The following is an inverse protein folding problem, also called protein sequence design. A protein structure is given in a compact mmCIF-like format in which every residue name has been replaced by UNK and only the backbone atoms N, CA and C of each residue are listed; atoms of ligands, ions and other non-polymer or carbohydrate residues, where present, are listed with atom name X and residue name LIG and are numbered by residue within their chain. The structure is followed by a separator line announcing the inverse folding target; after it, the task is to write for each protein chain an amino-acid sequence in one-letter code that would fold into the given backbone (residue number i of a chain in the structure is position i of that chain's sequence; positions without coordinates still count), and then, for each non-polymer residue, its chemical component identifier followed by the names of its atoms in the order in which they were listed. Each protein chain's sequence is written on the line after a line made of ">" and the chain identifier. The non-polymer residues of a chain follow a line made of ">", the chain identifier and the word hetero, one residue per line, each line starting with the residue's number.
data_IF_642068717734
#
_entry.id   IF_642068717734
#
_cell.length_a   1.000
_cell.length_b   1.000
_cell.length_c   1.000
_cell.angle_alpha   90.00
_cell.angle_beta   90.00
_cell.angle_gamma   90.00
#
_symmetry.space_group_name_H-M   'P 1'
#
loop_
_entity.id
_entity.type
_entity.pdbx_description
1 polymer ?
#
# COMPACT_ATOMS: atom_id res chain seq x y z
N UNK A 1 -3.59 -5.50 24.40
CA UNK A 1 -3.88 -6.78 23.56
C UNK A 1 -5.40 -6.46 22.87
N UNK A 2 -5.41 -6.56 21.43
CA UNK A 2 -6.54 -6.15 20.41
C UNK A 2 -6.69 -7.04 19.56
N UNK A 3 -8.07 -7.62 19.22
CA UNK A 3 -8.71 -8.24 18.18
C UNK A 3 -8.80 -7.35 16.79
N UNK A 4 -8.29 -7.86 15.80
CA UNK A 4 -8.03 -7.29 14.55
C UNK A 4 -8.61 -7.91 13.73
N UNK A 5 -9.24 -7.48 12.57
CA UNK A 5 -9.48 -8.43 11.88
C UNK A 5 -8.74 -7.35 10.05
N UNK A 6 -8.44 -8.43 9.52
CA UNK A 6 -7.08 -8.03 8.41
C UNK A 6 -7.90 -8.26 6.81
N UNK A 7 -8.45 -7.27 6.29
CA UNK A 7 -8.66 -8.09 4.17
C UNK A 7 -7.03 -7.88 4.05
N UNK A 8 -6.75 -8.76 2.48
CA UNK A 8 -5.89 -8.85 1.99
C UNK A 8 -4.40 -9.40 3.20
N UNK A 9 -5.08 -9.87 3.95
CA UNK A 9 -3.58 -10.59 5.26
C UNK A 9 -2.78 -11.81 4.40
N UNK A 10 -3.97 -12.59 3.47
CA UNK A 10 -2.63 -13.30 2.80
C UNK A 10 -1.73 -12.92 1.85
N UNK A 11 -1.82 -11.04 1.88
CA UNK A 11 -0.66 -10.65 0.36
C UNK A 11 0.76 -10.33 1.30
N UNK A 12 1.35 -10.09 0.66
CA UNK A 12 3.04 -9.43 1.00
C UNK A 12 2.71 -9.13 2.39
N UNK A 13 1.85 -7.42 2.05
CA UNK A 13 2.26 -6.32 3.45
C UNK A 13 1.06 -7.67 4.35
N UNK A 14 0.10 -7.71 4.01
CA UNK A 14 -0.93 -8.52 5.06
C UNK A 14 -0.03 -9.81 5.77
N UNK A 15 0.64 -10.26 5.41
CA UNK A 15 0.91 -12.06 5.81
C UNK A 15 2.38 -11.27 6.76
N UNK A 16 3.09 -10.28 6.06
CA UNK A 16 4.02 -10.15 7.69
C UNK A 16 3.23 -8.89 8.23
N UNK A 17 2.56 -8.25 8.36
CA UNK A 17 1.54 -7.44 9.46
C UNK A 17 0.99 -8.95 10.65
N UNK A 18 0.37 -9.54 10.04
CA UNK A 18 -0.75 -10.72 10.57
C UNK A 18 0.29 -11.18 11.86
N UNK A 19 1.63 -11.25 10.82
CA UNK A 19 2.91 -12.12 12.09
C UNK A 19 3.58 -11.45 13.28
N UNK A 20 3.54 -9.87 12.80
CA UNK A 20 4.15 -8.79 13.94
C UNK A 20 3.30 -8.69 14.64
N UNK A 21 1.71 -8.33 14.38
CA UNK A 21 0.41 -8.10 15.45
C UNK A 21 0.53 -9.35 16.46
N UNK A 22 0.46 -10.79 16.21
CA UNK A 22 0.72 -11.97 16.82
C UNK A 22 1.52 -12.07 17.29
N UNK A 23 2.67 -11.65 17.13
CA UNK A 23 4.11 -11.34 18.05
C UNK A 23 3.91 -10.24 19.22
N UNK A 24 3.16 -9.21 18.84
CA UNK A 24 2.99 -8.46 20.24
C UNK A 24 1.66 -8.80 20.92
N UNK A 25 0.87 -9.90 20.75
CA UNK A 25 0.01 -10.54 21.55
C UNK A 25 -1.30 -10.48 21.03
N UNK A 26 -1.85 -9.79 19.91
CA UNK A 26 -2.38 -9.86 19.38
C UNK A 26 -3.69 -10.58 18.63
N UNK A 27 -5.08 -10.74 18.95
CA UNK A 27 -5.53 -11.30 18.05
C UNK A 27 -5.79 -10.99 16.79
N UNK A 28 -5.74 -12.04 15.93
CA UNK A 28 -5.61 -11.68 14.33
C UNK A 28 -6.43 -12.36 13.66
N UNK A 29 -7.60 -12.05 13.26
CA UNK A 29 -8.60 -13.00 11.52
C UNK A 29 -8.17 -12.33 10.91
N UNK A 30 -8.34 -13.08 9.57
CA UNK A 30 -7.90 -12.51 8.05
C UNK A 30 -8.93 -12.91 7.32
N UNK A 31 -9.43 -12.27 6.57
CA UNK A 31 -10.93 -12.08 5.57
C UNK A 31 -9.67 -12.72 4.36
N UNK A 32 -10.34 -13.98 3.70
CA UNK A 32 -9.83 -14.35 3.10
C UNK A 32 -10.83 -15.14 1.48
N UNK A 33 -10.90 -15.15 0.53
CA UNK A 33 -12.01 -16.37 -0.97
C UNK A 33 -11.62 -17.53 -0.39
N UNK A 34 -10.58 -18.30 -0.02
CA UNK A 34 -10.62 -19.42 0.25
C UNK A 34 -9.62 -19.75 1.63
N UNK A 35 -10.48 -19.47 2.89
CA UNK A 35 -9.71 -19.57 3.92
C UNK A 35 -8.84 -21.23 4.20
N UNK A 36 -7.73 -21.35 4.72
CA UNK A 36 -7.14 -22.61 4.97
C UNK A 36 -6.39 -22.82 6.17
N UNK A 37 -6.61 -21.32 6.85
CA UNK A 37 -5.82 -21.47 8.21
C UNK A 37 -7.61 -21.36 9.51
N UNK A 38 -7.11 -21.81 10.83
CA UNK A 38 -7.67 -21.90 11.76
C UNK A 38 -8.66 -19.70 12.05
N UNK A 39 -7.96 -19.11 12.21
CA UNK A 39 -7.93 -17.73 11.59
C UNK A 39 -8.33 -17.02 10.64
N UNK A 40 -8.39 -17.91 9.45
CA UNK A 40 -9.09 -17.21 8.28
C UNK A 40 -10.60 -17.41 8.16
N UNK A 41 -11.10 -16.63 7.44
CA UNK A 41 -12.60 -16.22 7.71
C UNK A 41 -13.25 -15.77 6.12
N UNK A 42 -13.80 -16.81 5.33
CA UNK A 42 -14.34 -16.42 4.22
C UNK A 42 -15.54 -15.51 3.98
N UNK A 43 -15.14 -14.57 2.58
CA UNK A 43 -15.50 -13.49 2.46
C UNK A 43 -16.06 -13.55 0.99
N UNK A 44 -16.75 -12.63 0.04
CA UNK A 44 -16.77 -13.18 -1.36
C UNK A 44 -17.79 -11.79 -1.63
N UNK A 45 -17.02 -10.82 -2.79
CA UNK A 45 -17.64 -9.35 -3.16
C UNK A 45 -18.84 -9.84 -3.80
N UNK A 46 -18.64 -11.04 -4.81
CA UNK A 46 -19.65 -10.93 -6.08
C UNK A 46 -21.16 -11.65 -5.48
N UNK A 47 -20.97 -11.95 -4.31
CA UNK A 47 -22.22 -12.67 -3.22
C UNK A 47 -22.33 -11.51 -2.05
N UNK A 48 -21.52 -10.40 -1.83
CA UNK A 48 -21.76 -9.97 -0.70
C UNK A 48 -21.56 -10.27 0.54
N UNK A 49 -21.02 -11.62 0.79
CA UNK A 49 -20.83 -12.42 1.89
C UNK A 49 -19.97 -12.47 2.65
N UNK A 50 -19.67 -11.88 4.11
CA UNK A 50 -18.50 -12.38 5.12
C UNK A 50 -19.26 -13.18 6.06
N UNK A 51 -18.32 -13.94 6.29
CA UNK A 51 -18.53 -15.07 7.34
C UNK A 51 -18.55 -14.25 8.85
N UNK A 52 -19.93 -14.25 9.57
CA UNK A 52 -19.74 -13.42 10.95
C UNK A 52 -18.91 -13.59 12.19
N UNK A 53 -18.58 -14.87 12.00
CA UNK A 53 -17.49 -15.20 13.11
C UNK A 53 -16.56 -14.77 12.97
N UNK A 54 -15.84 -13.75 11.82
CA UNK A 54 -14.99 -13.16 11.72
C UNK A 54 -14.92 -11.68 12.14
N UNK A 55 -16.05 -11.07 12.59
CA UNK A 55 -16.26 -10.05 13.65
C UNK A 55 -16.49 -9.96 14.73
N UNK A 56 -16.52 -11.29 16.01
CA UNK A 56 -16.53 -11.67 16.91
C UNK A 56 -15.51 -10.72 17.71
N UNK A 57 -16.10 -9.88 19.00
CA UNK A 57 -15.18 -9.04 19.55
C UNK A 57 -14.15 -8.42 18.82
N UNK A 58 -14.55 -7.96 18.08
CA UNK A 58 -13.15 -7.22 16.74
C UNK A 58 -13.01 -5.33 17.49
N UNK A 59 -11.74 -5.10 17.50
CA UNK A 59 -11.66 -4.05 18.68
C UNK A 59 -11.45 -2.85 17.07
N UNK A 60 -10.66 -3.85 15.70
CA UNK A 60 -10.16 -2.82 14.54
C UNK A 60 -9.93 -3.53 13.71
N UNK A 61 -10.21 -2.67 12.52
CA UNK A 61 -10.16 -3.68 11.51
C UNK A 61 -9.08 -2.77 10.22
N UNK A 62 -7.86 -3.49 9.53
CA UNK A 62 -7.03 -3.10 8.63
C UNK A 62 -7.44 -3.16 7.04
N UNK A 63 -7.53 -2.77 6.03
CA UNK A 63 -8.11 -2.77 5.36
C UNK A 63 -7.14 -2.50 3.94
N UNK A 64 -6.53 -4.00 3.66
CA UNK A 64 -5.60 -4.17 2.64
C UNK A 64 -5.97 -4.25 1.20
N UNK A 65 -7.11 -5.33 1.80
CA UNK A 65 -7.69 -5.72 0.22
C UNK A 65 -7.50 -4.50 -0.87
N UNK A 66 -7.33 -5.33 -2.08
CA UNK A 66 -7.36 -4.28 -3.46
C UNK A 66 -6.72 -5.37 -4.70
N UNK A 67 -7.32 -5.49 -5.72
CA UNK A 67 -6.72 -6.12 -7.04
C UNK A 67 -5.21 -5.98 -7.30
N UNK A 68 -4.58 -5.93 -7.51
CA UNK A 68 -2.97 -5.16 -7.88
C UNK A 68 -2.96 -4.60 -8.98
N UNK A 69 -2.26 -3.28 -8.62
CA UNK A 69 -2.62 -2.06 -10.06
C UNK A 69 -1.43 -2.53 -11.13
N UNK A 70 -0.37 -3.58 -10.78
CA UNK A 70 0.62 -3.32 -11.80
C UNK A 70 0.16 -4.96 -12.14
N UNK A 71 -0.43 -5.60 -11.97
CA UNK A 71 -0.90 -6.90 -12.29
C UNK A 71 -0.53 -7.04 -13.65
N UNK A 72 -1.52 -6.78 -15.05
CA UNK A 72 -2.63 -6.54 -15.65
C UNK A 72 -2.44 -5.22 -16.12
N UNK A 73 -2.38 -5.09 -17.81
CA UNK A 73 -2.62 -4.21 -18.23
C UNK A 73 -4.07 -2.98 -18.28
N UNK A 74 -3.77 -2.13 -17.99
CA UNK A 74 -5.41 -1.52 -17.74
C UNK A 74 -6.28 -1.32 -19.22
N UNK A 75 -7.22 -2.12 -19.34
CA UNK A 75 -8.18 -2.14 -20.10
C UNK A 75 -9.12 -1.49 -19.57
N UNK A 76 -10.30 -1.54 -19.59
CA UNK A 76 -12.01 -0.65 -18.88
C UNK A 76 -12.04 -1.46 -17.82
N UNK A 77 -12.08 -2.64 -18.47
CA UNK A 77 -12.60 -3.71 -17.39
C UNK A 77 -11.61 -4.05 -16.13
N UNK A 78 -10.18 -3.93 -16.52
CA UNK A 78 -9.25 -4.05 -15.26
C UNK A 78 -9.42 -2.89 -14.87
N UNK A 79 -9.91 -1.66 -15.28
CA UNK A 79 -9.90 -0.59 -14.08
C UNK A 79 -10.83 -0.65 -13.56
N UNK A 80 -11.91 -0.96 -13.57
CA UNK A 80 -13.37 -1.23 -12.87
C UNK A 80 -13.03 -2.32 -12.08
N UNK A 81 -12.24 -3.64 -12.10
CA UNK A 81 -12.04 -4.31 -10.84
C UNK A 81 -10.79 -3.93 -10.15
N UNK A 82 -9.77 -2.55 -10.50
CA UNK A 82 -9.24 -2.05 -9.22
C UNK A 82 -9.90 -1.04 -8.17
N UNK A 83 -10.95 -0.44 -9.19
CA UNK A 83 -11.68 0.49 -8.11
C UNK A 83 -12.67 -0.80 -7.37
N UNK A 84 -13.28 -1.82 -8.15
CA UNK A 84 -14.44 -2.13 -6.94
C UNK A 84 -14.08 -2.81 -6.06
N UNK A 85 -12.78 -3.55 -6.16
CA UNK A 85 -11.99 -4.48 -5.52
C UNK A 85 -11.87 -4.01 -4.58
N UNK A 86 -11.05 -2.22 -3.66
CA UNK A 86 -11.16 -1.90 -3.03
C UNK A 86 -12.70 -0.89 -2.25
N UNK A 87 -13.56 -0.39 -3.32
CA UNK A 87 -14.32 0.53 -3.08
C UNK A 87 -15.83 -0.62 -2.22
N UNK A 88 -15.95 -1.93 -3.14
CA UNK A 88 -16.96 -2.83 -2.51
C UNK A 88 -16.81 -3.28 -1.55
N UNK A 89 -15.07 -3.79 -1.14
CA UNK A 89 -14.47 -4.45 0.12
C UNK A 89 -14.78 -3.11 1.63
N UNK A 90 -14.89 -2.30 1.40
CA UNK A 90 -14.86 -1.36 2.37
C UNK A 90 -16.54 -0.77 2.11
N UNK A 91 -17.35 -0.80 1.63
CA UNK A 91 -18.74 -1.20 1.72
C UNK A 91 -19.31 -2.26 2.12
N UNK A 92 -18.89 -3.12 1.68
CA UNK A 92 -19.45 -4.42 2.63
C UNK A 92 -19.13 -4.84 3.69
N UNK A 93 -17.99 -4.32 4.18
CA UNK A 93 -17.53 -4.06 5.59
C UNK A 93 -18.27 -2.91 6.45
N UNK A 94 -18.15 -1.84 5.80
CA UNK A 94 -19.17 -0.63 6.35
C UNK A 94 -20.21 -1.34 6.75
N UNK A 95 -21.07 -2.02 5.71
CA UNK A 95 -22.49 -2.65 6.13
C UNK A 95 -22.28 -3.57 7.49
N UNK A 96 -21.56 -4.54 7.40
CA UNK A 96 -21.70 -5.45 7.99
C UNK A 96 -21.51 -5.28 9.64
N UNK A 97 -20.64 -4.06 9.65
CA UNK A 97 -20.07 -3.44 10.87
C UNK A 97 -21.32 -2.67 11.48
N UNK A 98 -22.22 -1.81 10.56
CA UNK A 98 -23.37 -1.43 10.76
C UNK A 98 -24.50 -2.48 11.31
N UNK A 99 -24.37 -3.68 10.46
CA UNK A 99 -25.40 -4.50 10.66
C UNK A 99 -25.42 -5.66 12.17
N UNK A 100 -24.18 -5.78 12.50
CA UNK A 100 -23.43 -6.44 13.98
C UNK A 100 -23.40 -5.29 14.84
N UNK A 101 -24.20 -3.70 14.86
CA UNK A 101 -23.99 -3.16 15.80
C UNK A 101 -22.30 -2.67 16.60
N UNK A 102 -21.53 -2.78 15.83
CA UNK A 102 -20.02 -3.22 16.37
C UNK A 102 -19.29 -1.83 16.34
N UNK A 103 -19.07 -1.32 17.57
CA UNK A 103 -18.28 -0.25 17.93
C UNK A 103 -16.81 -0.56 17.88
N UNK A 104 -16.38 -0.28 16.95
CA UNK A 104 -14.85 -0.22 16.37
C UNK A 104 -13.62 1.04 17.00
N UNK A 105 -13.11 0.47 17.38
CA UNK A 105 -12.05 1.66 18.38
C UNK A 105 -10.88 2.22 16.88
N UNK A 106 -11.25 1.80 15.87
CA UNK A 106 -10.60 2.07 14.40
C UNK A 106 -10.48 1.46 13.44
N UNK A 107 -10.56 1.96 11.90
CA UNK A 107 -10.48 1.24 11.12
C UNK A 107 -9.40 1.81 9.78
N UNK A 108 -8.55 1.23 9.75
CA UNK A 108 -6.89 1.49 9.28
C UNK A 108 -7.19 0.79 7.73
N UNK A 109 -7.27 2.13 6.57
CA UNK A 109 -6.98 2.01 5.28
C UNK A 109 -6.00 1.87 4.80
N UNK A 110 -5.61 0.89 3.50
CA UNK A 110 -4.06 1.03 2.75
C UNK A 110 -5.02 2.15 1.82
N UNK A 111 -4.08 3.03 1.13
CA UNK A 111 -3.89 3.63 0.43
C UNK A 111 -2.63 3.53 -0.57
N UNK A 112 -2.54 4.65 -1.51
CA UNK A 112 -1.27 4.81 -2.12
C UNK A 112 -1.08 6.43 -2.65
N UNK A 113 0.69 6.72 -2.66
CA UNK A 113 1.14 7.98 -3.33
C UNK A 113 0.71 8.28 -4.56
N UNK A 114 0.06 7.15 -5.20
CA UNK A 114 -1.11 7.66 -6.29
C UNK A 114 -2.36 8.48 -6.09
N UNK A 115 -2.25 8.55 -4.88
CA UNK A 115 -3.25 9.82 -4.88
C UNK A 115 -2.54 11.20 -5.26
N UNK A 116 -1.34 11.48 -5.70
CA UNK A 116 -0.92 12.72 -5.94
C UNK A 116 -0.87 12.27 -7.55
N UNK A 117 -1.30 11.35 -8.07
CA UNK A 117 -1.24 11.12 -9.70
C UNK A 117 0.25 10.94 -9.92
N UNK A 118 -0.28 10.14 -11.57
CA UNK A 118 1.18 10.29 -11.99
C UNK A 118 2.05 11.54 -12.78
N UNK A 119 2.74 12.25 -11.89
CA UNK A 119 3.18 13.08 -12.38
C UNK A 119 4.30 13.69 -11.81
N UNK A 120 5.72 13.53 -12.87
CA UNK A 120 7.17 13.83 -12.28
C UNK A 120 7.27 15.54 -11.99
N UNK A 121 7.57 15.98 -10.94
CA UNK A 121 8.18 17.18 -10.91
C UNK A 121 8.55 17.55 -9.43
N UNK A 122 8.99 18.37 -9.41
CA UNK A 122 9.89 19.22 -8.12
C UNK A 122 9.02 19.27 -6.52
N UNK A 123 7.76 19.14 -6.61
CA UNK A 123 7.16 19.65 -5.41
C UNK A 123 7.30 18.37 -4.34
N UNK A 124 7.03 18.71 -3.70
CA UNK A 124 6.92 17.41 -2.42
C UNK A 124 5.69 17.26 -2.01
N UNK A 125 5.11 16.38 -2.34
CA UNK A 125 3.68 16.07 -1.88
C UNK A 125 3.83 15.60 -0.63
N UNK A 126 2.24 16.23 0.27
CA UNK A 126 2.24 16.27 1.70
C UNK A 126 0.71 15.68 1.58
N UNK A 127 0.35 15.17 2.91
CA UNK A 127 -1.40 15.06 2.82
C UNK A 127 -2.27 15.86 2.58
N UNK A 128 -2.01 17.35 2.67
CA UNK A 128 -2.85 17.92 2.55
C UNK A 128 -2.74 18.31 1.39
N UNK A 129 -1.99 18.04 0.08
CA UNK A 129 -1.77 18.46 -1.42
C UNK A 129 -3.84 17.73 -1.80
N UNK A 130 -3.73 18.51 -2.99
CA UNK A 130 -5.33 17.84 -3.84
C UNK A 130 -4.74 16.13 -4.61
N UNK A 131 -6.16 15.84 -4.80
CA UNK A 131 -5.82 14.25 -5.49
C UNK A 131 -5.37 14.74 -6.81
N UNK A 132 -4.68 13.81 -7.27
CA UNK A 132 -4.04 14.03 -8.99
C UNK A 132 -5.56 13.54 -9.60
N UNK A 133 -5.43 13.81 -11.14
CA UNK A 133 -6.77 13.80 -11.73
C UNK A 133 -6.76 12.45 -12.85
N UNK A 134 -5.55 12.28 -12.17
CA UNK A 134 -5.12 10.88 -13.53
C UNK A 134 -6.41 9.64 -12.75
N UNK A 135 -6.24 8.49 -13.26
CA UNK A 135 -6.60 7.38 -12.84
C UNK A 135 -6.18 6.99 -11.61
N UNK A 136 -4.78 6.91 -11.10
CA UNK A 136 -4.30 6.89 -9.75
C UNK A 136 -5.18 7.44 -9.20
N UNK A 137 -5.40 8.55 -9.12
CA UNK A 137 -5.65 9.66 -8.27
C UNK A 137 -7.29 9.33 -8.27
N UNK A 138 -7.88 9.06 -9.06
CA UNK A 138 -9.60 8.28 -9.08
C UNK A 138 -9.00 7.08 -8.40
N UNK A 139 -8.71 6.14 -8.54
CA UNK A 139 -8.47 5.08 -7.62
C UNK A 139 -8.31 4.88 -6.04
N UNK A 140 -7.71 6.05 -5.27
CA UNK A 140 -7.33 6.61 -4.38
C UNK A 140 -7.82 6.97 -3.64
N UNK A 141 -8.84 8.52 -4.64
CA UNK A 141 -9.88 9.49 -3.82
C UNK A 141 -10.85 8.39 -3.45
N UNK A 142 -11.22 7.64 -4.77
CA UNK A 142 -12.62 6.67 -4.22
C UNK A 142 -12.08 5.27 -2.98
N UNK A 143 -11.22 5.00 -2.66
CA UNK A 143 -10.58 4.35 -2.06
C UNK A 143 -10.80 4.80 -0.46
N UNK A 144 -9.99 5.69 -0.49
CA UNK A 144 -10.38 6.47 0.55
C UNK A 144 -11.73 7.42 1.26
N UNK A 145 -12.13 8.14 0.42
CA UNK A 145 -14.09 8.17 0.54
C UNK A 145 -14.37 6.90 0.74
N UNK A 146 -14.49 5.82 0.79
CA UNK A 146 -15.01 4.26 1.30
C UNK A 146 -14.86 4.28 2.46
N UNK A 147 -13.27 4.57 2.74
CA UNK A 147 -12.66 3.99 3.92
C UNK A 147 -13.33 5.49 5.30
N UNK A 148 -13.62 6.61 4.19
CA UNK A 148 -14.07 7.35 4.96
C UNK A 148 -15.01 7.25 5.57
N UNK A 149 -16.10 6.74 5.12
CA UNK A 149 -17.31 6.30 5.41
C UNK A 149 -17.22 5.72 6.79
N UNK A 150 -16.64 4.96 7.48
CA UNK A 150 -17.04 4.57 9.13
C UNK A 150 -16.44 5.50 9.72
N UNK A 151 -16.25 6.69 9.90
CA UNK A 151 -16.51 8.01 10.47
C UNK A 151 -17.51 8.16 11.13
N UNK A 152 -18.75 7.94 10.27
CA UNK A 152 -20.52 7.91 10.60
C UNK A 152 -20.36 6.74 11.73
N UNK A 153 -19.85 5.85 12.00
CA UNK A 153 -19.73 4.75 13.01
C UNK A 153 -19.11 5.49 14.41
N UNK A 154 -18.49 6.72 14.24
CA UNK A 154 -17.90 7.00 15.07
C UNK A 154 -15.98 6.59 15.48
N UNK A 155 -16.20 5.75 14.36
CA UNK A 155 -14.69 5.35 14.43
C UNK A 155 -13.33 6.18 13.98
N UNK A 156 -12.03 6.10 14.57
CA UNK A 156 -11.13 6.88 13.61
C UNK A 156 -11.13 6.33 12.71
N UNK A 157 -10.72 7.35 11.89
CA UNK A 157 -10.14 6.24 10.50
C UNK A 157 -8.40 6.93 10.40
N UNK A 158 -7.90 6.07 9.78
CA UNK A 158 -6.38 6.05 9.12
C UNK A 158 -6.41 5.55 8.05
N UNK A 159 -5.75 6.73 6.84
CA UNK A 159 -5.85 6.60 5.79
C UNK A 159 -4.03 6.21 5.25
N UNK A 160 -3.09 5.27 4.93
CA UNK A 160 -2.20 4.84 5.01
C UNK A 160 -1.72 5.04 3.03
N UNK A 161 -0.91 6.21 2.62
CA UNK A 161 -0.68 6.55 1.93
C UNK A 161 0.57 5.91 1.23
N UNK A 162 0.35 4.77 0.50
CA UNK A 162 1.94 3.57 0.80
C UNK A 162 2.81 4.19 -0.45
N UNK A 163 4.43 4.12 0.00
CA UNK A 163 4.97 4.52 -1.58
C UNK A 163 5.43 2.90 -2.19
N UNK A 164 6.38 2.46 -2.43
CA UNK A 164 6.37 1.15 -3.27
C UNK A 164 6.78 0.47 -1.77
N UNK A 165 6.67 -0.87 -1.76
CA UNK A 165 7.03 -1.38 -0.29
C UNK A 165 8.15 -2.03 -1.32
N UNK A 166 9.36 -2.26 -0.35
CA UNK A 166 10.20 -3.00 -0.63
C UNK A 166 10.51 -4.42 0.40
N UNK A 167 10.46 -5.81 -0.44
CA UNK A 167 10.58 -6.98 0.12
C UNK A 167 10.93 -7.89 -0.72
N UNK A 168 12.05 -8.59 0.15
CA UNK A 168 12.55 -10.02 -0.75
C UNK A 168 11.16 -10.56 -1.14
N UNK A 169 10.36 -11.06 -0.96
CA UNK A 169 9.58 -12.07 -0.75
C UNK A 169 8.58 -11.87 -1.68
N UNK A 170 8.97 -10.71 -2.56
CA UNK A 170 8.01 -10.23 -4.05
C UNK A 170 7.79 -8.88 -4.25
N UNK A 171 6.39 -8.32 -4.95
CA UNK A 171 6.07 -7.22 -5.21
C UNK A 171 7.15 -6.45 -6.14
N UNK A 172 7.57 -5.03 -6.00
CA UNK A 172 8.03 -4.17 -7.17
C UNK A 172 9.04 -4.71 -7.20
N UNK A 173 10.30 -4.68 -6.23
CA UNK A 173 11.34 -5.42 -5.82
C UNK A 173 11.94 -5.92 -6.84
N UNK A 174 11.09 -7.73 -6.64
CA UNK A 174 11.32 -8.68 -7.48
C UNK A 174 11.80 -8.52 -8.92
N UNK A 175 10.47 -7.53 -9.26
CA UNK A 175 10.47 -7.37 -10.57
C UNK A 175 11.74 -6.22 -11.37
N UNK A 176 12.17 -5.54 -10.54
CA UNK A 176 13.18 -4.67 -10.57
C UNK A 176 14.89 -5.47 -10.31
N UNK A 177 15.13 -6.58 -10.02
CA UNK A 177 16.47 -7.36 -9.83
C UNK A 177 16.50 -8.21 -11.57
N UNK A 178 16.11 -7.66 -12.67
CA UNK A 178 17.00 -7.72 -13.97
C UNK A 178 18.33 -8.30 -14.12
N UNK A 179 18.88 -9.08 -14.95
CA UNK A 179 20.27 -9.37 -15.06
C UNK A 179 21.28 -8.59 -14.93
N UNK A 180 20.47 -6.74 -15.61
CA UNK A 180 21.52 -6.02 -15.84
C UNK A 180 19.94 -4.66 -15.07
N UNK A 181 20.11 -3.98 -14.64
CA UNK A 181 19.33 -3.25 -13.78
C UNK A 181 19.67 -1.59 -14.37
N UNK A 182 19.05 -1.07 -14.95
CA UNK A 182 18.51 0.34 -15.98
C UNK A 182 17.58 1.02 -15.05
N UNK A 183 17.85 2.73 -15.27
CA UNK A 183 16.77 3.83 -14.70
C UNK A 183 15.46 3.01 -15.72
N UNK A 184 14.41 3.98 -15.98
CA UNK A 184 13.38 3.72 -16.95
C UNK A 184 13.12 5.21 -17.20
N UNK A 185 13.01 5.23 -18.34
CA UNK A 185 12.37 6.33 -19.06
C UNK A 185 13.55 6.78 -19.29
N UNK A 186 12.86 8.50 -18.79
CA UNK A 186 14.48 9.51 -18.59
C UNK A 186 15.20 9.21 -17.54
N UNK A 187 14.84 8.92 -16.45
CA UNK A 187 15.18 8.31 -14.91
C UNK A 187 14.93 9.42 -13.85
N UNK A 188 14.71 10.37 -14.27
CA UNK A 188 14.52 11.62 -13.80
C UNK A 188 12.99 11.66 -12.46
N UNK A 189 11.69 10.24 -12.94
CA UNK A 189 10.84 10.44 -11.91
C UNK A 189 11.34 9.85 -10.41
N UNK A 190 10.93 10.28 -9.63
CA UNK A 190 10.81 9.84 -8.15
C UNK A 190 10.02 8.98 -7.66
N UNK A 191 10.66 7.84 -6.87
CA UNK A 191 10.12 6.21 -6.63
C UNK A 191 10.21 6.11 -5.10
N UNK A 192 9.02 6.81 -4.83
CA UNK A 192 8.90 7.15 -3.54
C UNK A 192 8.26 5.69 -2.91
N UNK A 193 9.48 5.14 -1.66
CA UNK A 193 9.83 3.53 -1.18
C UNK A 193 9.59 3.67 0.61
N UNK A 194 9.22 2.61 0.47
CA UNK A 194 9.45 2.32 2.27
C UNK A 194 9.74 0.62 1.96
N UNK A 195 10.54 0.41 2.87
CA UNK A 195 10.58 -0.89 3.61
C UNK A 195 9.24 -1.68 4.49
N UNK A 196 8.93 -2.92 4.40
CA UNK A 196 7.89 -3.52 4.15
C UNK A 196 7.96 -3.76 6.40
N UNK A 197 8.81 -3.98 6.82
CA UNK A 197 8.50 -3.70 7.81
C UNK A 197 8.14 -2.54 9.06
N UNK A 198 9.09 -1.79 8.23
CA UNK A 198 8.05 0.08 8.60
C UNK A 198 7.27 0.38 8.03
N UNK A 199 6.69 -0.20 7.22
CA UNK A 199 5.22 0.03 7.06
C UNK A 199 4.29 -0.70 7.86
N UNK A 200 4.86 -1.97 8.48
CA UNK A 200 4.05 -3.00 9.02
C UNK A 200 4.15 -2.18 10.55
N UNK A 201 5.38 -1.48 10.95
CA UNK A 201 5.48 -0.79 12.28
C UNK A 201 4.18 0.13 12.23
N UNK A 202 4.50 0.94 11.29
CA UNK A 202 3.67 2.33 10.83
C UNK A 202 1.87 2.00 11.18
N UNK A 203 1.62 0.53 9.99
CA UNK A 203 0.39 0.39 10.76
C UNK A 203 -0.14 0.19 12.57
N UNK A 204 0.74 -0.99 13.01
CA UNK A 204 0.96 -1.19 14.53
C UNK A 204 0.72 0.40 15.03
N UNK A 205 1.52 1.45 14.67
CA UNK A 205 1.56 2.74 15.30
C UNK A 205 0.31 3.28 15.14
N UNK A 206 -0.28 3.15 14.18
CA UNK A 206 -1.47 3.73 13.99
C UNK A 206 -2.59 3.16 14.70
N UNK A 207 -3.04 1.91 15.18
CA UNK A 207 -4.01 1.26 15.96
C UNK A 207 -3.44 1.72 17.69
N UNK A 208 -2.29 1.20 17.84
CA UNK A 208 -1.54 1.96 19.13
C UNK A 208 -1.84 3.08 19.68
N UNK A 209 -1.80 3.91 18.74
CA UNK A 209 -1.94 5.73 19.47
C UNK A 209 -2.91 6.08 18.45
N UNK A 210 -4.04 5.28 17.79
CA UNK A 210 -5.56 5.54 17.60
C UNK A 210 -5.16 6.84 16.55
N UNK A 211 -4.45 6.79 15.41
CA UNK A 211 -3.93 8.01 14.59
C UNK A 211 -5.40 7.64 13.72
N UNK A 212 -5.70 9.26 13.85
CA UNK A 212 -6.79 10.03 12.67
C UNK A 212 -5.84 10.65 11.57
N UNK A 213 -7.10 10.68 10.24
CA UNK A 213 -6.44 11.72 8.75
C UNK A 213 -5.78 10.27 7.70
N UNK A 214 -5.02 11.02 7.11
CA UNK A 214 -3.98 10.41 5.94
C UNK A 214 -2.73 10.96 6.66
N UNK A 215 -2.15 9.63 6.14
CA UNK A 215 -0.68 9.48 6.46
C UNK A 215 0.19 8.96 5.16
N UNK A 216 0.97 9.64 4.84
CA UNK A 216 2.31 9.16 3.88
C UNK A 216 3.52 8.51 4.24
N UNK A 217 2.70 7.01 4.19
CA UNK A 217 4.15 5.92 4.60
C UNK A 217 4.97 5.54 3.46
N UNK A 218 6.29 6.46 3.27
CA UNK A 218 7.24 6.73 2.52
C UNK A 218 8.50 6.91 3.47
N UNK A 219 9.63 6.28 3.01
CA UNK A 219 10.69 6.25 3.66
C UNK A 219 11.40 8.07 3.79
N UNK A 220 12.06 8.79 4.35
CA UNK A 220 12.53 9.90 4.03
C UNK A 220 13.41 10.44 2.91
N UNK A 221 14.36 9.49 2.17
CA UNK A 221 15.21 9.46 1.10
C UNK A 221 14.37 9.97 -0.02
N UNK A 222 14.43 10.32 -0.54
CA UNK A 222 14.08 10.74 -1.68
C UNK A 222 15.01 9.93 -3.58
N UNK A 223 14.44 9.27 -4.41
CA UNK A 223 15.41 8.41 -5.00
C UNK A 223 14.73 8.68 -6.67
N UNK A 224 15.42 9.36 -7.37
CA UNK A 224 14.95 9.39 -8.69
C UNK A 224 15.24 7.60 -9.11
N UNK A 225 14.26 7.37 -10.24
CA UNK A 225 14.30 6.05 -11.45
C UNK A 225 16.24 5.57 -10.73
N UNK A 226 16.78 6.59 -11.99
CA UNK A 226 18.41 6.34 -11.87
C UNK A 226 18.92 6.10 -10.76
N UNK A 227 19.16 7.09 -9.86
CA UNK A 227 19.53 6.87 -8.50
C UNK A 227 18.89 5.36 -7.51
N UNK A 228 17.51 5.04 -7.52
CA UNK A 228 17.32 4.00 -7.00
C UNK A 228 18.02 2.76 -8.21
N UNK A 229 18.09 2.70 -9.25
CA UNK A 229 18.67 1.43 -9.69
C UNK A 229 19.77 1.41 -9.66
N UNK A 230 21.01 2.40 -9.83
CA UNK A 230 22.27 2.48 -9.26
C UNK A 230 22.85 1.52 -7.69
N UNK A 231 22.00 2.02 -6.93
CA UNK A 231 21.69 1.48 -5.62
C UNK A 231 21.30 0.46 -5.60
N UNK A 232 19.88 -0.27 -6.05
CA UNK A 232 19.60 -1.43 -6.45
C UNK A 232 20.74 -2.43 -6.53
N UNK A 233 21.77 -2.27 -7.97
CA UNK A 233 22.34 -2.78 -8.71
C UNK A 233 23.58 -3.22 -7.76
N UNK A 234 24.18 -2.06 -6.99
CA UNK A 234 25.61 -2.11 -5.73
C UNK A 234 24.72 -3.53 -5.15
N UNK A 235 23.58 -3.21 -4.48
CA UNK A 235 23.35 -3.83 -2.93
C UNK A 235 23.06 -5.45 -4.08
N UNK A 236 22.81 -5.58 -4.87
CA UNK A 236 22.31 -7.07 -5.84
C UNK A 236 23.95 -7.68 -6.18
N UNK A 237 24.75 -7.41 -6.11
CA UNK A 237 25.96 -6.88 -7.18
C UNK A 237 26.06 -7.49 -9.05
N UNK A 238 25.19 -6.62 -9.30
CA UNK A 238 24.29 -7.04 -10.56
C UNK A 238 25.14 -5.37 -11.51
N UNK A 239 25.45 -5.72 -12.32
CA UNK A 239 25.60 -4.97 -13.71
C UNK A 239 24.75 -3.68 -13.80
N UNK A 240 25.07 -2.74 -13.34
CA UNK A 240 24.12 -0.93 -13.57
C UNK A 240 24.49 -0.12 -15.38
N UNK A 241 23.72 -0.07 -16.05
CA UNK A 241 23.89 0.85 -16.94
C UNK A 241 23.06 2.26 -16.99
N UNK A 242 23.79 3.34 -17.60
CA UNK A 242 23.81 4.40 -17.85
C UNK A 242 22.31 4.99 -18.36
N UNK A 243 21.91 3.87 -19.42
CA UNK A 243 21.04 3.54 -20.53
C UNK A 243 20.14 3.28 -19.71
N UNK A 244 18.85 4.32 -19.58
CA UNK A 244 17.77 4.03 -19.49
C UNK A 244 16.70 3.17 -20.48
N UNK A 245 16.11 2.20 -19.79
CA UNK A 245 14.65 1.64 -20.90
C UNK A 245 14.17 3.00 -21.74
N UNK A 246 14.23 2.69 -22.62
CA UNK A 246 13.31 3.81 -23.17
C UNK A 246 12.18 3.63 -23.04
N UNK A 247 11.22 5.06 -22.70
CA UNK A 247 9.60 5.40 -22.83
C UNK A 247 8.30 4.22 -23.32
N UNK A 248 9.45 4.44 -25.29
CA UNK A 248 8.31 3.82 -26.17
C UNK A 248 8.10 1.85 -25.75
N UNK A 249 8.95 1.64 -25.42
CA UNK A 249 9.35 0.27 -24.91
C UNK A 249 8.43 -0.18 -23.63
N UNK A 250 8.55 0.59 -22.80
CA UNK A 250 7.59 0.49 -21.66
C UNK A 250 6.22 0.71 -22.00
N UNK A 251 5.79 1.46 -23.06
CA UNK A 251 3.95 1.96 -23.33
C UNK A 251 3.97 0.81 -24.35
N UNK A 252 4.91 -0.07 -25.15
CA UNK A 252 4.14 -0.86 -25.97
C UNK A 252 4.14 -1.82 -24.99
N UNK A 253 5.07 -2.46 -24.23
CA UNK A 253 4.69 -4.17 -23.20
C UNK A 253 3.52 -3.71 -21.78
N UNK A 254 3.48 -2.45 -21.64
CA UNK A 254 2.50 -2.18 -20.24
C UNK A 254 1.19 -0.98 -20.97
N UNK A 255 1.32 -0.65 -22.07
CA UNK A 255 0.26 0.50 -22.53
C UNK A 255 -0.26 1.61 -21.35
N UNK A 256 -1.20 2.12 -20.93
CA UNK A 256 -1.24 3.10 -20.38
C UNK A 256 -0.51 2.72 -18.51
N UNK A 257 -0.34 1.66 -18.31
CA UNK A 257 -0.05 0.79 -16.90
C UNK A 257 1.46 1.52 -17.46
N UNK A 258 2.11 1.67 -18.38
CA UNK A 258 3.33 2.27 -18.24
C UNK A 258 3.60 3.64 -17.68
N UNK A 259 2.57 4.71 -17.37
CA UNK A 259 2.55 5.70 -16.43
C UNK A 259 3.15 5.98 -15.17
N UNK A 260 2.90 4.36 -14.45
CA UNK A 260 3.24 4.04 -13.00
C UNK A 260 4.86 4.07 -12.54
N UNK A 261 5.32 3.45 -14.01
CA UNK A 261 6.71 3.29 -14.30
C UNK A 261 7.47 4.50 -14.79
N UNK A 262 6.80 5.44 -15.41
CA UNK A 262 7.67 6.91 -16.52
C UNK A 262 7.24 8.05 -15.28
N UNK A 263 6.46 7.87 -14.32
CA UNK A 263 5.69 9.30 -13.62
C UNK A 263 6.04 9.25 -12.36
N UNK A 264 6.46 9.77 -11.33
CA UNK A 264 6.45 10.10 -9.71
C UNK A 264 7.01 10.89 -9.32
N UNK A 265 6.51 11.79 -8.64
CA UNK A 265 6.98 12.47 -7.53
C UNK A 265 7.72 12.37 -6.47
N UNK A 266 7.89 13.69 -5.68
CA UNK A 266 8.68 13.25 -4.09
C UNK A 266 7.28 13.50 -3.50
N UNK A 267 7.34 12.12 -1.89
CA UNK A 267 6.19 12.34 -1.17
C UNK A 267 6.88 12.72 0.33
N UNK A 268 6.15 13.19 1.08
CA UNK A 268 7.01 14.00 2.14
C UNK A 268 6.90 12.69 3.16
N UNK A 269 7.61 12.25 3.94
CA UNK A 269 7.23 11.28 5.25
C UNK A 269 6.90 12.33 6.53
N UNK A 270 7.14 13.45 6.42
CA UNK A 270 7.23 14.44 7.70
C UNK A 270 6.25 14.69 8.94
N UNK A 271 5.08 14.61 8.18
CA UNK A 271 3.97 14.31 9.40
C UNK A 271 4.09 12.72 10.19
N UNK A 272 4.68 11.54 9.35
CA UNK A 272 5.08 10.48 10.21
C UNK A 272 6.05 10.36 11.10
N UNK A 273 7.14 11.19 10.71
CA UNK A 273 8.23 11.69 11.60
C UNK A 273 7.66 12.84 12.76
N UNK A 274 7.08 13.58 12.54
CA UNK A 274 6.41 14.68 13.81
C UNK A 274 6.00 13.74 15.06
N UNK A 275 4.92 12.66 14.54
CA UNK A 275 4.48 11.44 15.72
C UNK A 275 5.64 11.21 15.99
N UNK A 276 7.10 11.08 16.07
CA UNK A 276 7.55 10.30 16.52
C UNK A 276 8.00 9.37 15.91
N UNK A 277 7.08 8.92 14.54
CA UNK A 277 7.89 7.06 14.05
C UNK A 277 9.03 7.23 13.75
N UNK A 278 10.09 6.86 14.27
CA UNK A 278 11.24 6.04 13.86
C UNK A 278 11.72 4.94 12.58
N UNK A 279 11.72 5.13 11.57
CA UNK A 279 12.19 4.22 10.29
C UNK A 279 13.07 3.84 11.38
N UNK A 280 13.20 2.40 10.92
CA UNK A 280 14.24 1.45 10.86
C UNK A 280 15.25 1.05 9.54
N UNK A 281 14.49 1.64 8.58
CA UNK A 281 15.52 1.76 7.35
C UNK A 281 15.21 2.72 6.52
N UNK A 282 15.61 3.81 7.06
CA UNK A 282 15.16 5.14 6.44
C UNK A 282 16.38 5.72 5.28
N UNK A 283 17.19 4.51 4.46
CA UNK A 283 17.79 4.52 3.68
C UNK A 283 17.83 3.64 2.63
N UNK A 284 17.76 4.07 1.84
CA UNK A 284 17.30 2.87 0.69
C UNK A 284 18.87 2.05 0.56
N UNK A 285 20.08 2.33 0.94
CA UNK A 285 21.08 1.03 0.85
C UNK A 285 21.16 0.35 1.48
N UNK A 286 20.21 0.82 3.28
CA UNK A 286 20.46 -0.20 4.27
C UNK A 286 19.05 -0.90 3.79
N UNK A 287 17.87 -0.31 3.59
CA UNK A 287 16.54 -1.37 3.02
C UNK A 287 17.38 -2.33 2.14
N UNK A 288 17.58 -2.11 0.72
CA UNK A 288 18.09 -3.11 0.03
C UNK A 288 18.90 -3.73 0.77
N UNK A 289 20.37 -3.91 1.71
CA UNK A 289 21.25 -4.29 1.99
C UNK A 289 20.52 -5.56 3.21
N UNK A 290 19.81 -5.28 3.63
CA UNK A 290 18.85 -6.15 4.96
C UNK A 290 17.44 -7.43 3.88
N UNK A 291 17.35 -7.07 2.78
CA UNK A 291 16.67 -8.12 1.88
C UNK A 291 17.32 -8.77 0.95
N UNK A 292 19.12 -8.52 0.67
CA UNK A 292 19.38 -8.90 0.01
C UNK A 292 21.22 -9.70 0.73
#
# INVERSE_FOLDING_TARGET
>A
MANILITGGTGLVGTKLTSLLEKKGNTVRVLTRSPKKSNEFKWDLSSNYIDEEAFKNIDYIIHLAGAGIAEKRWSKDRKKVIIDSRVNSANLLFTKVKELDISLKGFISASGTGYYGAKTSEHIFIENDPVGSDFLGEVCNKWESAAMQFKALKAPVSVVRTGIVLSEKGGALEKMRTPIIAGLGNGNQYLPWIHIEDLCNFYIRAIEDKLEGAFNAVAPEFHTSISFSKTLAISTSKPFTKICVPSFLLKIAFGKMATILLEGSRVSSKKIEDLGFEFKYPKLSSALKELF
#
